data_IF_682001047059
#
_entry.id   IF_682001047059
#
_cell.length_a   1.000
_cell.length_b   1.000
_cell.length_c   1.000
_cell.angle_alpha   90.00
_cell.angle_beta   90.00
_cell.angle_gamma   90.00
#
_symmetry.space_group_name_H-M   'P 1'
#
loop_
_entity.id
_entity.type
_entity.pdbx_description
1 polymer ?
#
# COMPACT_ATOMS: atom_id res chain seq x y z
N UNK A 1 -16.75 -1.86 -24.18
CA UNK A 1 -16.28 -1.66 -22.84
C UNK A 1 -15.83 -0.06 -23.24
N UNK A 2 -16.49 0.75 -22.34
CA UNK A 2 -15.99 2.00 -22.72
C UNK A 2 -14.51 2.11 -22.00
N UNK A 3 -13.77 2.99 -23.10
CA UNK A 3 -12.48 3.20 -22.48
C UNK A 3 -12.01 4.08 -21.33
N UNK A 4 -13.10 5.03 -21.17
CA UNK A 4 -13.32 5.75 -20.07
C UNK A 4 -13.54 4.53 -18.63
N UNK A 5 -14.41 3.79 -18.72
CA UNK A 5 -14.53 3.03 -17.78
C UNK A 5 -13.65 2.14 -16.87
N UNK A 6 -12.79 1.37 -18.07
CA UNK A 6 -11.55 0.78 -17.83
C UNK A 6 -10.36 1.38 -17.34
N UNK A 7 -10.71 2.54 -17.99
CA UNK A 7 -9.39 3.62 -17.31
C UNK A 7 -9.85 3.92 -15.89
N UNK A 8 -11.09 4.28 -15.26
CA UNK A 8 -11.49 5.05 -13.87
C UNK A 8 -11.15 3.52 -13.11
N UNK A 9 -11.44 2.46 -13.65
CA UNK A 9 -11.39 1.26 -12.67
C UNK A 9 -9.85 0.54 -12.58
N UNK A 10 -9.23 0.67 -13.63
CA UNK A 10 -7.32 0.38 -13.59
C UNK A 10 -6.81 1.38 -12.55
N UNK A 11 -7.14 2.93 -12.65
CA UNK A 11 -6.54 3.97 -10.88
C UNK A 11 -6.78 3.19 -10.21
N UNK A 12 -8.31 2.46 -9.84
CA UNK A 12 -8.41 2.74 -8.93
C UNK A 12 -8.05 0.77 -8.16
N UNK A 13 -7.62 -0.26 -8.75
CA UNK A 13 -7.52 -1.47 -8.77
C UNK A 13 -6.04 -1.60 -8.57
N UNK A 14 -5.53 -1.21 -9.46
CA UNK A 14 -4.07 -1.29 -9.52
C UNK A 14 -3.33 -1.36 -8.02
N UNK A 15 -3.31 0.09 -7.63
CA UNK A 15 -3.11 0.96 -6.44
C UNK A 15 -3.10 0.48 -5.29
N UNK A 16 -4.46 0.12 -5.38
CA UNK A 16 -4.99 -0.66 -3.78
C UNK A 16 -4.69 -2.17 -3.99
N UNK A 17 -4.59 -2.90 -4.64
CA UNK A 17 -3.98 -4.34 -4.51
C UNK A 17 -2.26 -4.29 -4.28
N UNK A 18 -1.57 -3.29 -4.94
CA UNK A 18 -0.15 -2.87 -4.24
C UNK A 18 -0.39 -2.31 -2.99
N UNK A 19 -1.07 -1.45 -2.76
CA UNK A 19 -1.21 -1.01 -1.24
C UNK A 19 -1.53 -2.13 -0.48
N UNK A 20 -2.50 -3.05 -0.33
CA UNK A 20 -2.79 -4.20 0.23
C UNK A 20 -1.28 -5.28 0.59
N UNK A 21 -0.69 -5.47 -0.67
CA UNK A 21 0.24 -6.25 -0.52
C UNK A 21 1.54 -6.04 -0.05
N UNK A 22 1.96 -4.24 -0.09
CA UNK A 22 2.76 -4.46 0.96
C UNK A 22 2.49 -4.15 2.33
N UNK A 23 1.25 -3.59 2.50
CA UNK A 23 0.84 -3.82 4.00
C UNK A 23 1.38 -5.49 4.44
N UNK A 24 0.05 -6.64 3.97
CA UNK A 24 0.57 -7.33 4.35
C UNK A 24 2.03 -8.44 4.40
N UNK A 25 3.12 -7.65 3.32
CA UNK A 25 4.25 -7.67 2.68
C UNK A 25 5.04 -7.28 4.62
N UNK A 26 4.37 -6.05 5.02
CA UNK A 26 5.27 -5.23 6.00
C UNK A 26 4.98 -6.16 7.32
N UNK A 27 3.52 -6.58 7.45
CA UNK A 27 2.81 -6.98 8.45
C UNK A 27 3.76 -8.71 9.07
N UNK A 28 3.72 -9.43 8.07
CA UNK A 28 4.62 -10.50 7.55
C UNK A 28 5.97 -10.38 8.16
N UNK A 29 7.00 -9.40 7.69
CA UNK A 29 7.96 -9.03 7.68
C UNK A 29 8.61 -8.51 9.65
N UNK A 30 7.01 -7.57 10.43
CA UNK A 30 7.02 -7.41 11.56
C UNK A 30 6.92 -8.52 12.19
N UNK A 31 6.19 -9.05 12.05
CA UNK A 31 5.77 -10.55 12.68
C UNK A 31 6.97 -11.46 12.69
N UNK A 32 7.66 -11.71 11.37
CA UNK A 32 9.03 -12.33 11.86
C UNK A 32 10.37 -12.25 11.96
N UNK A 33 10.37 -10.76 12.23
CA UNK A 33 11.07 -10.30 12.97
C UNK A 33 11.62 -9.95 14.47
N UNK A 34 9.92 -9.90 15.30
CA UNK A 34 9.67 -9.58 16.53
C UNK A 34 8.82 -10.30 17.18
N UNK A 35 8.97 -11.50 16.45
CA UNK A 35 8.03 -12.93 16.97
C UNK A 35 6.84 -12.35 17.43
N UNK A 36 6.11 -11.66 16.89
CA UNK A 36 4.62 -11.29 17.64
C UNK A 36 3.78 -12.27 16.76
N UNK A 37 2.23 -12.01 17.68
CA UNK A 37 1.55 -12.99 17.68
C UNK A 37 0.55 -12.11 16.34
N UNK A 38 -0.59 -13.30 15.91
CA UNK A 38 -1.22 -12.04 14.69
C UNK A 38 -1.89 -11.21 15.31
N UNK A 39 -2.59 -11.11 16.67
CA UNK A 39 -2.83 -9.99 17.03
C UNK A 39 -2.26 -8.94 17.67
N UNK A 40 -1.36 -9.41 17.86
CA UNK A 40 0.19 -8.11 18.29
C UNK A 40 0.43 -7.35 16.85
N UNK A 41 0.61 -7.82 15.43
CA UNK A 41 0.66 -7.41 14.33
C UNK A 41 -0.07 -6.58 14.10
N UNK A 42 -1.36 -7.03 14.49
CA UNK A 42 -2.90 -5.73 14.12
C UNK A 42 -2.77 -5.04 14.78
N UNK A 43 -2.49 -5.22 16.36
CA UNK A 43 -2.55 -3.80 17.27
C UNK A 43 -1.24 -3.07 16.98
N UNK A 44 -0.05 -3.58 16.90
CA UNK A 44 0.76 -2.83 15.59
C UNK A 44 0.65 -1.94 14.60
N UNK A 45 -0.26 -2.74 13.76
CA UNK A 45 -0.39 -1.98 12.34
C UNK A 45 -1.73 -0.58 12.31
N UNK A 46 -2.74 -0.84 13.38
CA UNK A 46 -3.50 -0.04 13.76
C UNK A 46 -2.80 0.91 15.13
N UNK A 47 -1.87 1.13 15.63
CA UNK A 47 -1.09 1.82 16.30
C UNK A 47 -1.22 1.83 17.73
N UNK A 48 -2.19 0.65 18.17
CA UNK A 48 -2.32 0.39 19.40
C UNK A 48 -1.06 -0.31 20.13
N UNK A 49 0.06 -0.57 19.49
CA UNK A 49 0.99 -1.34 19.73
C UNK A 49 2.31 -0.74 18.83
N UNK A 50 3.49 -0.35 20.18
CA UNK A 50 4.45 0.14 19.78
C UNK A 50 5.27 -1.04 19.59
N UNK A 51 6.18 -0.97 18.17
CA UNK A 51 6.92 -1.68 17.99
C UNK A 51 8.34 -1.14 17.67
N UNK A 52 9.32 -1.62 17.77
CA UNK A 52 10.69 -1.05 17.43
C UNK A 52 11.14 -0.85 16.40
N UNK A 53 10.33 0.32 16.11
CA UNK A 53 10.83 0.64 14.44
C UNK A 53 12.60 0.83 14.13
N UNK A 54 12.74 -0.09 12.92
CA UNK A 54 14.22 0.20 12.40
C UNK A 54 14.00 1.12 11.30
N UNK A 55 14.99 1.28 10.72
CA UNK A 55 15.00 2.23 9.08
C UNK A 55 14.59 1.10 8.00
N UNK A 56 14.62 0.10 7.91
CA UNK A 56 13.76 -1.28 7.45
C UNK A 56 12.45 -1.05 7.09
N UNK A 57 12.04 -1.14 8.31
CA UNK A 57 10.48 -1.25 8.69
C UNK A 57 9.92 0.35 8.78
N UNK A 58 10.54 1.45 8.89
CA UNK A 58 10.58 2.83 8.11
C UNK A 58 10.25 2.84 6.37
N UNK A 59 11.17 2.54 5.53
CA UNK A 59 11.98 1.78 4.49
C UNK A 59 10.40 1.10 3.73
N UNK A 60 9.75 0.29 4.60
CA UNK A 60 9.33 -0.65 4.10
C UNK A 60 7.57 -0.03 3.81
N UNK A 61 7.48 0.75 4.99
CA UNK A 61 6.07 1.96 5.33
C UNK A 61 5.84 2.69 4.34
N UNK A 62 7.04 3.20 4.12
CA UNK A 62 7.65 4.67 3.22
C UNK A 62 7.17 3.99 1.53
N UNK A 63 7.48 3.01 1.24
CA UNK A 63 7.55 2.25 0.04
C UNK A 63 5.58 1.92 -0.20
N UNK A 64 5.24 1.56 0.66
CA UNK A 64 3.61 0.63 0.69
C UNK A 64 2.86 1.68 0.59
N UNK A 65 3.08 3.42 0.71
CA UNK A 65 2.25 4.43 0.43
C UNK A 65 3.17 5.00 -0.56
N UNK A 66 3.86 5.59 -0.99
CA UNK A 66 4.76 5.94 -1.72
C UNK A 66 5.00 5.53 -3.13
N UNK A 67 5.11 4.40 -3.44
CA UNK A 67 4.61 3.47 -4.28
C UNK A 67 3.13 3.45 -5.18
N UNK A 68 2.28 2.68 -4.25
CA UNK A 68 0.66 2.97 -5.15
C UNK A 68 0.21 4.32 -5.05
N UNK A 69 0.85 5.28 -3.85
CA UNK A 69 0.41 6.72 -4.59
C UNK A 69 0.83 7.29 -5.62
N UNK A 70 2.16 7.31 -6.00
CA UNK A 70 2.90 7.40 -7.16
C UNK A 70 2.32 7.38 -8.59
N UNK A 71 2.07 5.85 -8.61
CA UNK A 71 1.19 5.14 -9.50
C UNK A 71 -0.30 5.72 -9.72
N UNK A 72 -1.21 5.74 -8.76
CA UNK A 72 -2.60 6.20 -8.54
C UNK A 72 -2.47 7.58 -9.37
N UNK A 73 -1.08 8.28 -9.16
CA UNK A 73 -1.59 9.53 -9.59
C UNK A 73 -0.92 9.71 -10.95
N UNK A 74 -0.41 8.81 -11.51
CA UNK A 74 0.07 8.70 -12.84
C UNK A 74 -0.52 8.26 -13.86
N UNK A 75 -1.61 7.15 -12.93
CA UNK A 75 -2.78 6.78 -13.78
C UNK A 75 -3.61 7.28 -14.14
N UNK A 76 -3.90 8.29 -13.04
CA UNK A 76 -4.95 9.72 -12.85
C UNK A 76 -4.51 10.39 -14.34
N UNK A 77 -3.54 11.14 -14.31
CA UNK A 77 -3.16 12.07 -15.12
C UNK A 77 -3.03 11.55 -16.36
N UNK A 78 -2.68 10.62 -16.53
CA UNK A 78 -2.76 9.89 -18.59
C UNK A 78 -4.07 9.69 -18.43
N UNK A 79 -5.29 9.60 -17.38
CA UNK A 79 -7.17 9.37 -17.50
C UNK A 79 -7.45 10.59 -17.95
N UNK A 80 -6.89 11.53 -17.26
CA UNK A 80 -7.54 13.35 -17.47
C UNK A 80 -7.37 13.31 -18.78
N UNK A 81 -5.62 13.10 -19.61
CA UNK A 81 -5.57 13.47 -20.54
C UNK A 81 -6.27 13.08 -21.60
N UNK A 82 -6.57 11.88 -21.79
CA UNK A 82 -8.19 10.77 -22.24
C UNK A 82 -9.26 11.24 -22.79
N UNK A 83 -9.38 11.69 -21.89
CA UNK A 83 -11.24 12.36 -21.24
C UNK A 83 -10.95 13.92 -22.12
N UNK A 84 -10.31 14.70 -22.45
CA UNK A 84 -10.73 16.02 -23.13
C UNK A 84 -10.00 16.03 -24.70
#
# INVERSE_FOLDING_TARGET
MDTKIACVEATSQYPFLLFFFGVIATAAYIKLNEKLTLFQVLAAVVGLRSIRRNWKINLMHAATILVPGMLWVYLSGNCLELLK
#
